data_IF_580020359279
#
_entry.id   IF_580020359279
#
_cell.length_a   1.000
_cell.length_b   1.000
_cell.length_c   1.000
_cell.angle_alpha   90.00
_cell.angle_beta   90.00
_cell.angle_gamma   90.00
#
_symmetry.space_group_name_H-M   'P 1'
#
loop_
_entity.id
_entity.type
_entity.pdbx_description
1 polymer ?
#
# COMPACT_ATOMS: atom_id res chain seq x y z
N UNK A 1 9.84 12.44 35.80
CA UNK A 1 9.80 11.58 34.59
C UNK A 1 8.96 12.02 33.43
N UNK A 2 9.04 12.04 32.19
CA UNK A 2 8.23 12.40 30.96
C UNK A 2 6.68 11.38 31.35
N UNK A 3 6.11 11.71 30.83
CA UNK A 3 4.61 10.77 30.62
C UNK A 3 4.90 10.17 28.96
N UNK A 4 4.61 9.12 29.44
CA UNK A 4 4.29 8.20 27.73
C UNK A 4 2.80 8.89 27.12
N UNK A 5 3.29 9.14 25.78
CA UNK A 5 2.18 9.43 25.25
C UNK A 5 0.87 8.12 25.13
N UNK A 6 -0.35 8.66 25.72
CA UNK A 6 -1.53 7.88 26.12
C UNK A 6 -1.67 7.18 24.62
N UNK A 7 -1.75 7.39 23.67
CA UNK A 7 -2.33 6.83 22.30
C UNK A 7 -1.41 5.44 22.13
N UNK A 8 -0.46 5.70 22.43
CA UNK A 8 0.62 4.14 21.97
C UNK A 8 0.27 3.14 23.16
N UNK A 9 -0.55 3.35 24.14
CA UNK A 9 -1.04 2.61 25.05
C UNK A 9 -2.35 1.55 24.37
N UNK A 10 -3.23 2.27 23.12
CA UNK A 10 -4.32 1.99 22.62
C UNK A 10 -4.00 0.58 21.63
N UNK A 11 -2.30 0.50 21.16
CA UNK A 11 -1.65 0.16 19.93
C UNK A 11 -1.93 -1.63 20.91
N UNK A 12 -2.84 -2.44 20.31
CA UNK A 12 -2.77 -3.88 20.63
C UNK A 12 -1.08 -4.13 20.80
N UNK A 13 -0.90 -5.15 21.72
CA UNK A 13 0.22 -5.80 21.70
C UNK A 13 0.23 -7.04 20.95
N UNK A 14 0.99 -7.05 19.97
CA UNK A 14 0.86 -8.10 19.05
C UNK A 14 0.48 -7.42 17.26
N UNK A 15 1.34 -6.45 17.05
CA UNK A 15 0.86 -6.06 15.39
C UNK A 15 1.05 -7.10 14.76
N UNK A 16 0.05 -7.40 13.45
CA UNK A 16 0.38 -9.19 12.85
C UNK A 16 1.90 -9.23 12.41
N UNK A 17 2.82 -8.49 12.03
CA UNK A 17 3.78 -9.06 11.00
C UNK A 17 4.82 -9.20 12.32
N UNK A 18 5.13 -8.83 13.44
CA UNK A 18 5.76 -9.31 14.40
C UNK A 18 5.09 -10.61 15.13
N UNK A 19 4.17 -11.04 15.62
CA UNK A 19 3.26 -12.40 15.85
C UNK A 19 3.30 -13.42 15.05
N UNK A 20 3.42 -13.43 13.34
CA UNK A 20 3.77 -14.06 12.65
C UNK A 20 5.49 -14.38 12.47
N UNK A 21 5.84 -13.42 12.76
CA UNK A 21 7.28 -13.87 12.85
C UNK A 21 7.86 -14.57 14.48
N UNK A 22 7.16 -14.19 15.30
CA UNK A 22 6.69 -15.12 16.57
C UNK A 22 6.95 -16.30 16.58
N UNK A 23 5.69 -16.92 15.97
CA UNK A 23 5.56 -17.98 15.66
C UNK A 23 5.67 -18.94 14.28
N UNK A 24 6.52 -18.37 13.23
CA UNK A 24 7.43 -18.82 12.82
C UNK A 24 9.20 -19.20 13.24
N UNK A 25 9.20 -18.22 14.31
CA UNK A 25 10.77 -18.64 15.18
C UNK A 25 10.45 -19.85 15.89
N UNK A 26 8.95 -19.81 16.61
CA UNK A 26 8.27 -21.04 17.18
C UNK A 26 8.37 -22.79 16.74
N UNK A 27 7.90 -22.05 15.50
CA UNK A 27 8.21 -23.36 14.44
C UNK A 27 9.16 -24.10 14.14
N UNK A 28 10.34 -22.86 13.88
CA UNK A 28 11.62 -23.32 13.79
C UNK A 28 12.27 -24.25 14.75
N UNK A 29 12.04 -23.36 15.85
CA UNK A 29 12.81 -23.77 17.14
C UNK A 29 12.51 -25.32 17.22
N UNK A 30 11.25 -26.21 17.10
CA UNK A 30 10.27 -27.49 17.19
C UNK A 30 11.21 -28.41 15.83
N UNK A 31 11.21 -27.24 14.48
CA UNK A 31 11.64 -27.83 13.57
C UNK A 31 12.57 -27.37 12.91
N UNK A 32 13.83 -27.96 13.60
CA UNK A 32 15.17 -27.07 12.99
C UNK A 32 15.47 -27.58 11.60
N UNK A 33 14.81 -28.55 10.90
CA UNK A 33 15.27 -28.72 9.32
C UNK A 33 13.92 -28.15 8.36
N UNK A 34 13.49 -27.48 8.73
CA UNK A 34 11.69 -27.06 8.31
C UNK A 34 12.31 -26.05 7.00
N UNK A 35 12.21 -26.37 5.91
CA UNK A 35 12.68 -25.33 4.89
C UNK A 35 11.09 -24.53 4.74
N UNK A 36 10.83 -23.45 5.73
CA UNK A 36 10.04 -22.27 5.09
C UNK A 36 9.95 -21.40 3.82
N UNK A 37 8.59 -22.01 3.30
CA UNK A 37 8.39 -20.72 2.36
C UNK A 37 7.96 -19.61 2.98
N UNK A 38 7.78 -18.79 2.66
CA UNK A 38 7.17 -17.12 2.96
C UNK A 38 6.19 -16.38 1.93
N UNK A 39 5.12 -16.81 1.64
CA UNK A 39 4.33 -16.17 0.80
C UNK A 39 3.40 -15.12 1.95
N UNK A 40 3.76 -14.59 2.95
CA UNK A 40 2.91 -13.58 3.44
C UNK A 40 3.63 -12.06 3.49
N UNK A 41 4.77 -11.97 3.21
CA UNK A 41 5.27 -10.49 3.06
C UNK A 41 5.04 -9.93 1.88
N UNK A 42 4.29 -8.58 2.06
CA UNK A 42 4.92 -7.93 0.72
C UNK A 42 6.23 -7.05 0.29
N UNK A 43 7.39 -8.21 0.54
CA UNK A 43 8.69 -7.05 0.29
C UNK A 43 9.00 -7.97 -1.54
N UNK A 44 9.57 -7.39 -2.10
CA UNK A 44 10.18 -7.34 -3.18
C UNK A 44 11.14 -8.40 -3.23
N UNK A 45 11.88 -9.62 -4.11
CA UNK A 45 12.72 -10.30 -4.05
C UNK A 45 13.76 -10.74 -4.86
N UNK A 46 13.66 -10.44 -6.08
CA UNK A 46 14.27 -9.96 -6.97
C UNK A 46 14.90 -8.74 -7.21
N UNK A 47 16.62 -8.70 -7.79
CA UNK A 47 17.11 -7.55 -7.43
C UNK A 47 16.64 -6.24 -8.27
N UNK A 48 17.20 -5.24 -8.03
CA UNK A 48 17.03 -3.94 -8.84
C UNK A 48 16.81 -4.14 -10.40
N UNK A 49 16.55 -3.35 -11.26
CA UNK A 49 17.22 -3.83 -12.69
C UNK A 49 18.16 -3.10 -13.06
N UNK A 50 18.65 -3.30 -14.04
CA UNK A 50 20.57 -3.18 -14.59
C UNK A 50 20.23 -1.41 -14.62
N UNK A 51 19.30 -1.26 -15.69
CA UNK A 51 18.98 0.57 -15.71
C UNK A 51 18.95 1.26 -14.83
N UNK A 52 18.16 1.11 -13.63
CA UNK A 52 17.95 1.25 -12.12
C UNK A 52 18.99 1.42 -11.47
N UNK A 53 20.04 0.11 -11.74
CA UNK A 53 21.64 0.53 -10.86
C UNK A 53 22.40 1.75 -11.76
N UNK A 54 22.51 1.20 -12.83
CA UNK A 54 23.13 2.18 -13.44
C UNK A 54 22.50 3.80 -13.11
N UNK A 55 21.45 4.10 -13.08
CA UNK A 55 20.80 5.94 -12.78
C UNK A 55 21.34 5.91 -11.31
N UNK A 56 20.89 4.66 -10.52
CA UNK A 56 22.13 5.15 -9.07
C UNK A 56 23.41 5.38 -8.68
N UNK A 57 23.95 4.29 -9.76
CA UNK A 57 25.48 4.54 -9.61
C UNK A 57 25.99 5.89 -10.43
N UNK A 58 25.30 6.48 -11.17
CA UNK A 58 25.66 7.74 -11.92
C UNK A 58 25.43 9.26 -11.01
N UNK A 59 24.73 8.34 -9.86
CA UNK A 59 24.48 9.49 -9.03
C UNK A 59 25.47 10.03 -7.92
N UNK A 60 25.79 8.36 -7.48
CA UNK A 60 26.85 8.32 -6.65
C UNK A 60 28.22 8.58 -7.09
N UNK A 61 28.16 8.73 -8.61
CA UNK A 61 29.69 8.68 -8.68
C UNK A 61 30.18 10.44 -9.17
N UNK A 62 28.55 11.06 -9.53
CA UNK A 62 28.41 12.65 -9.23
C UNK A 62 28.56 13.19 -7.92
N UNK A 63 28.21 12.66 -7.11
CA UNK A 63 28.16 12.72 -5.55
C UNK A 63 29.71 13.39 -5.32
N UNK A 64 30.58 12.21 -5.88
CA UNK A 64 31.81 12.66 -5.11
C UNK A 64 32.76 13.12 -5.84
N UNK A 65 32.19 14.24 -6.56
CA UNK A 65 33.17 15.26 -7.25
C UNK A 65 32.65 16.66 -7.02
N UNK A 66 33.41 17.49 -6.51
CA UNK A 66 33.26 19.13 -6.72
C UNK A 66 31.80 19.61 -6.90
N UNK A 67 32.19 18.88 -8.88
CA UNK A 67 31.06 19.78 -9.52
C UNK A 67 30.19 19.31 -9.24
N UNK A 68 30.07 17.97 -9.24
CA UNK A 68 28.62 17.19 -8.98
C UNK A 68 28.27 17.15 -7.69
N UNK A 69 28.67 17.35 -6.90
CA UNK A 69 28.13 17.28 -5.14
C UNK A 69 26.80 18.18 -5.26
N UNK A 70 25.62 17.68 -4.67
CA UNK A 70 24.05 18.49 -4.21
C UNK A 70 24.35 18.21 -2.63
N UNK A 71 23.93 19.59 -1.85
CA UNK A 71 23.95 19.31 -0.64
C UNK A 71 22.20 18.88 -0.55
N UNK A 72 21.33 19.66 0.65
CA UNK A 72 19.83 19.77 0.33
C UNK A 72 19.40 20.18 -1.03
N UNK A 73 18.45 19.48 -1.49
CA UNK A 73 17.69 19.79 -2.84
C UNK A 73 16.70 20.11 -2.25
N UNK A 74 15.57 20.66 -3.40
CA UNK A 74 14.17 20.90 -3.25
C UNK A 74 13.22 20.00 -2.07
N UNK A 75 12.56 20.71 -1.04
CA UNK A 75 11.36 19.62 -0.21
C UNK A 75 11.14 18.85 -1.08
N UNK A 76 10.57 19.08 -1.96
CA UNK A 76 9.35 19.03 -3.08
C UNK A 76 9.80 18.03 -3.86
N UNK A 77 11.15 17.51 -4.32
CA UNK A 77 11.84 17.12 -4.99
C UNK A 77 12.30 17.38 -6.33
N UNK A 78 13.42 16.93 -6.81
CA UNK A 78 13.95 17.05 -7.99
C UNK A 78 13.00 17.49 -9.16
N UNK A 79 12.87 19.05 -10.02
CA UNK A 79 11.53 19.41 -10.49
C UNK A 79 11.60 18.68 -11.75
N UNK A 80 12.54 17.97 -12.76
CA UNK A 80 12.43 17.22 -13.48
C UNK A 80 11.71 15.99 -13.45
N UNK A 81 12.14 15.53 -12.26
CA UNK A 81 11.01 14.06 -12.00
C UNK A 81 10.02 14.02 -11.53
N UNK A 82 9.40 14.88 -10.96
CA UNK A 82 7.99 15.73 -11.08
C UNK A 82 7.34 16.04 -11.98
N UNK A 83 7.82 16.03 -12.96
CA UNK A 83 7.53 16.49 -14.32
C UNK A 83 7.19 14.84 -15.31
N UNK A 84 8.42 14.61 -14.93
CA UNK A 84 8.53 13.18 -15.52
C UNK A 84 7.69 12.26 -15.37
N UNK A 85 7.38 11.85 -13.80
CA UNK A 85 6.14 11.19 -13.24
C UNK A 85 4.95 12.29 -13.68
N UNK A 86 4.93 13.15 -13.83
CA UNK A 86 3.54 13.72 -14.42
C UNK A 86 3.09 13.25 -16.00
N UNK A 87 3.86 13.39 -16.46
CA UNK A 87 4.14 13.21 -18.07
C UNK A 87 3.62 11.48 -18.16
N UNK A 88 4.38 10.62 -17.44
CA UNK A 88 5.04 9.27 -17.56
C UNK A 88 4.04 8.42 -17.21
N UNK A 89 3.57 8.46 -15.29
CA UNK A 89 2.51 7.38 -15.00
C UNK A 89 1.22 8.36 -14.96
N UNK A 90 0.56 9.33 -15.22
CA UNK A 90 -0.43 10.42 -15.12
C UNK A 90 -0.78 10.65 -16.69
N UNK A 91 -0.12 10.71 -17.82
CA UNK A 91 -0.54 10.90 -18.96
C UNK A 91 -0.97 12.69 -19.12
N UNK A 92 -0.52 13.25 -18.23
CA UNK A 92 -0.81 14.84 -18.23
C UNK A 92 -1.99 14.88 -17.04
N UNK A 93 -2.87 14.15 -16.68
CA UNK A 93 -3.79 14.33 -15.66
C UNK A 93 -3.36 15.47 -14.75
N UNK A 94 -1.83 15.13 -13.61
CA UNK A 94 -1.24 15.93 -13.06
C UNK A 94 -0.37 16.90 -13.44
N UNK A 95 0.04 18.01 -13.23
CA UNK A 95 1.11 18.86 -13.28
C UNK A 95 2.17 18.39 -12.02
N UNK A 96 3.59 18.70 -12.55
CA UNK A 96 4.67 18.40 -12.28
C UNK A 96 5.03 18.93 -10.54
N UNK A 97 4.21 20.11 -10.27
CA UNK A 97 4.12 20.81 -9.26
C UNK A 97 2.96 20.80 -8.20
N UNK A 98 2.14 19.47 -8.50
CA UNK A 98 1.33 19.11 -7.54
C UNK A 98 1.45 17.85 -7.06
N UNK A 99 3.46 17.43 -7.53
CA UNK A 99 3.90 15.75 -7.33
C UNK A 99 5.08 16.36 -6.17
N UNK A 100 4.87 15.92 -5.07
CA UNK A 100 5.84 15.88 -3.72
C UNK A 100 6.47 14.18 -3.89
N UNK A 101 7.53 14.48 -3.72
CA UNK A 101 8.92 13.67 -4.10
C UNK A 101 8.92 12.98 -2.37
N UNK A 102 8.87 11.71 -2.15
CA UNK A 102 9.14 11.23 -0.02
C UNK A 102 9.83 10.31 -0.55
N UNK A 103 10.39 9.24 1.01
CA UNK A 103 11.00 8.20 0.84
C UNK A 103 9.69 7.29 1.04
N UNK A 104 8.45 7.29 0.57
CA UNK A 104 7.90 6.75 0.64
C UNK A 104 6.31 6.77 1.15
N UNK A 105 5.33 5.61 0.27
CA UNK A 105 4.19 5.68 0.61
C UNK A 105 3.66 5.89 2.26
N UNK A 106 3.93 4.60 2.63
CA UNK A 106 4.04 5.10 4.43
C UNK A 106 3.96 6.25 5.36
N UNK A 107 5.22 6.57 4.86
CA UNK A 107 6.03 7.97 5.65
C UNK A 107 4.97 9.39 4.97
N UNK A 108 4.44 9.29 3.76
CA UNK A 108 3.56 10.05 3.60
C UNK A 108 2.12 10.34 4.07
N UNK A 109 1.48 8.86 4.15
CA UNK A 109 0.40 8.67 5.43
C UNK A 109 0.61 9.27 6.38
N UNK A 110 1.44 8.84 7.33
CA UNK A 110 1.97 9.40 8.80
C UNK A 110 1.98 11.01 8.72
N UNK A 111 2.90 11.82 7.25
CA UNK A 111 2.73 13.00 7.26
C UNK A 111 1.39 13.64 7.23
N UNK A 112 0.33 13.23 6.16
CA UNK A 112 -1.04 13.40 5.94
C UNK A 112 -1.61 13.07 7.37
N UNK A 113 -1.91 12.02 8.02
CA UNK A 113 -2.55 11.93 9.43
C UNK A 113 -1.58 13.08 10.44
N UNK A 114 -0.58 13.71 10.24
CA UNK A 114 0.13 14.60 11.05
C UNK A 114 -0.83 15.56 10.71
N UNK A 115 -0.97 16.41 9.20
CA UNK A 115 -1.24 17.26 8.68
C UNK A 115 -2.97 17.59 9.24
N UNK A 116 -3.27 16.36 8.85
CA UNK A 116 -5.20 16.84 9.07
C UNK A 116 -5.64 16.56 11.24
N UNK A 117 -4.33 16.23 11.77
CA UNK A 117 -4.30 16.11 13.10
C UNK A 117 -5.34 15.33 13.87
N UNK A 118 -5.96 15.52 14.85
CA UNK A 118 -6.97 14.74 16.20
C UNK A 118 -8.05 14.94 15.13
N UNK A 119 -8.93 15.85 15.16
CA UNK A 119 -9.88 16.06 15.22
C UNK A 119 -10.93 16.12 14.20
N UNK A 120 -10.40 14.84 13.29
CA UNK A 120 -11.38 14.71 12.25
C UNK A 120 -11.72 13.01 12.63
N UNK A 121 -12.48 12.71 11.44
CA UNK A 121 -13.57 11.75 11.58
C UNK A 121 -12.57 10.94 9.74
N UNK A 122 -12.42 9.45 10.82
CA UNK A 122 -11.52 8.75 9.34
C UNK A 122 -12.61 7.33 8.95
N UNK A 123 -12.66 7.06 7.66
CA UNK A 123 -13.02 6.02 7.47
C UNK A 123 -11.90 5.02 6.90
N UNK A 124 -12.24 4.25 6.43
CA UNK A 124 -11.11 2.84 6.38
C UNK A 124 -12.22 1.91 4.97
N UNK A 125 -11.11 1.40 4.21
CA UNK A 125 -11.51 0.04 4.15
C UNK A 125 -11.40 -0.98 4.58
N UNK A 126 -12.37 -1.91 4.73
CA UNK A 126 -11.88 -3.07 5.58
C UNK A 126 -12.29 -4.85 5.35
N UNK A 127 -11.62 -4.99 4.79
CA UNK A 127 -10.07 -5.40 5.55
C UNK A 127 -9.12 -4.33 4.44
N UNK A 128 -8.20 -3.73 5.47
CA UNK A 128 -7.29 -2.82 5.03
C UNK A 128 -5.53 -3.10 5.32
N UNK A 129 -4.76 -1.93 4.68
CA UNK A 129 -3.50 -1.92 4.98
C UNK A 129 -3.31 -1.54 6.52
N UNK A 130 -3.00 -1.97 7.10
CA UNK A 130 -2.89 -1.57 9.02
C UNK A 130 -2.65 -0.31 9.43
N UNK A 131 -2.05 0.49 8.43
CA UNK A 131 -0.89 1.55 8.81
C UNK A 131 -1.89 2.65 8.72
N UNK A 132 -3.01 2.86 8.10
CA UNK A 132 -4.20 3.62 7.85
C UNK A 132 -4.80 3.72 9.70
N UNK A 133 -5.22 2.32 9.98
CA UNK A 133 -5.46 3.04 11.85
C UNK A 133 -4.85 3.05 12.74
N UNK A 134 -3.47 1.95 12.03
CA UNK A 134 -2.63 2.63 13.52
C UNK A 134 -2.07 3.71 13.53
N UNK A 135 -1.83 4.05 12.95
CA UNK A 135 -1.38 5.52 12.15
C UNK A 135 -1.68 6.42 12.92
N UNK A 136 -3.39 6.25 12.80
CA UNK A 136 -4.34 7.20 13.13
C UNK A 136 -4.41 6.93 15.12
N UNK A 137 -4.21 5.39 15.54
CA UNK A 137 -4.21 5.51 16.98
C UNK A 137 -3.21 6.75 17.58
N UNK A 138 -1.79 6.48 16.72
CA UNK A 138 -0.90 7.13 17.14
C UNK A 138 -1.15 8.56 16.77
N UNK A 139 -1.63 9.55 16.11
CA UNK A 139 -1.82 10.91 15.74
C UNK A 139 -3.16 11.18 16.86
N UNK A 140 -3.80 9.92 17.42
CA UNK A 140 -4.80 9.69 18.54
C UNK A 140 -6.11 10.26 17.81
N UNK A 141 -6.71 10.20 16.73
CA UNK A 141 -7.74 10.41 16.14
C UNK A 141 -9.10 9.30 16.45
N UNK A 142 -8.73 8.48 17.05
CA UNK A 142 -9.61 7.20 17.59
C UNK A 142 -9.76 6.95 19.57
N UNK A 143 -10.80 6.55 19.31
CA UNK A 143 -11.20 5.94 20.21
C UNK A 143 -10.21 4.58 21.16
N UNK A 144 -10.97 4.05 22.00
CA UNK A 144 -11.07 2.99 22.27
C UNK A 144 -10.54 1.64 21.67
N UNK A 145 -9.88 0.72 22.05
CA UNK A 145 -9.90 -0.46 21.18
C UNK A 145 -10.74 -1.66 21.71
N UNK A 146 -12.12 -2.00 20.91
CA UNK A 146 -13.59 -2.66 21.11
C UNK A 146 -13.15 -3.91 20.69
N UNK A 147 -12.86 -5.14 21.96
CA UNK A 147 -12.26 -6.10 22.00
C UNK A 147 -13.60 -6.93 21.59
N UNK A 148 -14.54 -6.89 21.78
CA UNK A 148 -15.89 -7.61 21.18
C UNK A 148 -16.28 -7.48 19.36
N UNK A 149 -15.59 -6.18 19.00
CA UNK A 149 -15.71 -6.20 17.32
C UNK A 149 -14.79 -6.20 17.00
N UNK A 150 -13.44 -6.20 17.52
CA UNK A 150 -12.08 -6.41 17.16
C UNK A 150 -11.60 -4.75 16.20
N UNK A 151 -12.07 -3.83 16.94
CA UNK A 151 -12.13 -2.71 16.18
C UNK A 151 -11.27 -1.14 17.37
N UNK A 152 -11.22 -0.37 16.68
CA UNK A 152 -11.07 1.33 17.34
C UNK A 152 -12.20 1.59 17.08
N UNK A 153 -12.80 2.38 18.16
CA UNK A 153 -14.03 3.23 18.40
C UNK A 153 -13.92 4.75 17.60
N UNK A 154 -14.74 5.40 17.05
CA UNK A 154 -14.60 6.70 15.96
C UNK A 154 -13.74 6.13 14.69
N UNK A 155 -13.20 4.93 14.19
CA UNK A 155 -13.30 4.36 13.13
C UNK A 155 -14.45 4.36 12.31
N UNK A 156 -14.97 4.65 11.31
CA UNK A 156 -15.34 3.73 10.27
C UNK A 156 -15.21 2.90 9.42
N UNK A 157 -15.29 1.73 9.74
CA UNK A 157 -15.03 0.20 8.88
C UNK A 157 -16.06 0.41 7.46
N UNK A 158 -15.55 0.51 6.64
CA UNK A 158 -16.24 0.27 5.47
C UNK A 158 -15.78 -0.85 4.83
N UNK A 159 -17.01 -1.99 4.99
CA UNK A 159 -17.14 -3.47 5.07
C UNK A 159 -17.01 -3.74 3.12
N UNK A 160 -15.53 -4.55 3.07
CA UNK A 160 -14.93 -4.81 1.41
C UNK A 160 -15.41 -6.61 1.82
N UNK A 161 -15.97 -6.95 1.05
CA UNK A 161 -16.55 -9.10 1.33
C UNK A 161 -16.80 -9.27 0.02
N UNK A 162 -17.36 -10.14 -0.01
CA UNK A 162 -17.15 -11.13 -1.67
C UNK A 162 -18.78 -10.74 -1.96
N UNK A 163 -19.74 -10.44 -1.05
CA UNK A 163 -20.96 -10.10 -1.57
C UNK A 163 -20.92 -9.03 -2.07
N UNK A 164 -20.06 -7.81 -2.02
CA UNK A 164 -19.90 -6.37 -2.26
C UNK A 164 -19.09 -6.44 -3.37
N UNK A 165 -18.26 -7.33 -4.43
CA UNK A 165 -17.27 -7.44 -4.99
C UNK A 165 -15.76 -6.75 -4.27
N UNK A 166 -15.77 -6.47 -3.17
CA UNK A 166 -14.54 -5.89 -2.69
C UNK A 166 -14.89 -4.22 -2.55
N UNK A 167 -16.05 -4.00 -2.62
CA UNK A 167 -15.96 -2.68 -2.89
C UNK A 167 -17.61 -2.00 -1.76
N UNK A 168 -16.91 -1.15 -0.67
CA UNK A 168 -18.08 -0.55 0.25
C UNK A 168 -19.07 -0.24 -0.28
N UNK A 169 -20.80 -0.75 -0.02
CA UNK A 169 -21.89 -0.04 0.14
C UNK A 169 -21.49 1.54 1.10
N UNK A 170 -21.42 2.59 -0.30
CA UNK A 170 -20.86 4.02 0.19
C UNK A 170 -22.58 4.36 0.35
N UNK A 171 -23.90 3.63 0.04
CA UNK A 171 -25.04 4.53 0.56
C UNK A 171 -25.56 4.53 1.68
N UNK A 172 -25.03 3.48 2.86
CA UNK A 172 -25.47 3.10 3.59
C UNK A 172 -23.96 3.75 5.03
N UNK A 173 -23.07 4.02 4.58
CA UNK A 173 -21.98 5.18 4.95
C UNK A 173 -22.26 6.36 5.70
N UNK A 174 -21.67 6.31 7.06
CA UNK A 174 -21.47 7.62 7.60
C UNK A 174 -20.54 8.85 6.69
N UNK A 175 -20.76 10.13 7.27
CA UNK A 175 -19.87 10.99 6.55
C UNK A 175 -18.48 10.65 7.50
N UNK A 176 -18.04 10.94 7.44
CA UNK A 176 -16.50 10.83 7.31
C UNK A 176 -15.57 12.42 7.00
N UNK A 177 -14.95 13.43 7.62
CA UNK A 177 -13.68 13.61 7.42
C UNK A 177 -12.49 13.18 6.30
N UNK A 178 -11.99 11.65 6.56
CA UNK A 178 -10.92 11.35 5.55
C UNK A 178 -11.64 10.08 5.66
N UNK A 179 -11.23 9.30 3.85
CA UNK A 179 -11.84 8.04 3.65
C UNK A 179 -10.35 7.68 3.12
N UNK A 180 -9.86 6.83 3.42
CA UNK A 180 -8.28 5.78 3.34
C UNK A 180 -9.03 5.08 2.21
N UNK A 181 -8.70 4.77 1.23
CA UNK A 181 -8.96 3.83 -0.36
C UNK A 181 -7.82 3.20 -0.64
N UNK A 182 -7.70 2.03 -0.68
CA UNK A 182 -6.16 1.45 -1.48
C UNK A 182 -6.90 1.22 -3.02
N UNK A 183 -6.46 1.06 -4.11
CA UNK A 183 -7.29 0.18 -4.67
C UNK A 183 -5.74 0.24 -6.08
N UNK A 184 -5.26 -0.87 -6.81
CA UNK A 184 -5.54 -2.27 -5.89
C UNK A 184 -5.49 -2.50 -4.24
N UNK A 185 -6.10 -3.02 -3.72
CA UNK A 185 -6.65 -3.12 -2.42
C UNK A 185 -5.01 -3.96 -1.99
N UNK A 186 -4.33 -3.24 -0.78
CA UNK A 186 -4.02 -4.45 0.07
C UNK A 186 -4.50 -4.42 1.33
N UNK A 187 -5.29 -5.76 1.58
CA UNK A 187 -4.79 -7.35 1.32
C UNK A 187 -5.42 -8.04 0.17
N UNK A 188 -6.67 -7.49 -0.39
CA UNK A 188 -7.57 -8.21 -1.05
C UNK A 188 -6.52 -8.08 -2.51
N UNK A 189 -6.39 -7.39 -3.24
CA UNK A 189 -6.01 -7.45 -4.23
C UNK A 189 -7.02 -6.98 -5.18
N UNK A 190 -8.38 -6.69 -4.52
CA UNK A 190 -9.15 -5.89 -5.45
C UNK A 190 -8.94 -4.78 -6.04
N UNK A 191 -9.38 -4.44 -7.47
CA UNK A 191 -9.23 -3.02 -8.03
C UNK A 191 -10.38 -2.78 -8.44
N UNK A 192 -10.63 -1.32 -7.91
CA UNK A 192 -12.11 -0.19 -8.17
C UNK A 192 -11.79 -0.19 -9.81
N UNK A 193 -13.52 -0.21 -9.93
CA UNK A 193 -13.68 -0.10 -11.40
C UNK A 193 -13.92 1.42 -11.58
N UNK A 194 -13.53 2.25 -12.87
CA UNK A 194 -13.80 3.40 -12.80
C UNK A 194 -15.57 3.92 -12.56
N UNK A 195 -16.56 3.01 -12.75
CA UNK A 195 -18.25 3.60 -11.73
C UNK A 195 -17.61 3.14 -10.60
N UNK A 196 -17.04 2.56 -9.66
CA UNK A 196 -17.22 2.54 -8.41
C UNK A 196 -16.31 3.74 -8.08
N UNK A 197 -15.10 4.14 -8.64
CA UNK A 197 -14.29 5.36 -7.79
C UNK A 197 -15.21 6.44 -8.76
N UNK A 198 -15.92 6.77 -9.19
CA UNK A 198 -16.64 7.57 -9.54
C UNK A 198 -17.62 7.74 -8.34
N UNK A 199 -18.51 6.45 -7.89
CA UNK A 199 -19.54 6.78 -6.84
C UNK A 199 -18.16 7.12 -5.66
N UNK A 200 -17.04 7.03 -5.20
CA UNK A 200 -15.95 7.12 -4.17
C UNK A 200 -16.32 8.42 -4.24
N UNK A 201 -15.59 8.93 -5.54
CA UNK A 201 -15.50 11.35 -5.31
C UNK A 201 -17.05 11.51 -5.60
N UNK A 202 -18.03 11.28 -5.91
CA UNK A 202 -19.37 11.51 -5.57
C UNK A 202 -19.72 11.46 -4.55
N UNK A 203 -19.66 10.78 -3.66
CA UNK A 203 -19.50 10.31 -2.16
C UNK A 203 -19.03 11.23 -1.64
N UNK A 204 -17.92 11.64 -1.84
CA UNK A 204 -16.67 12.36 -1.03
C UNK A 204 -17.15 14.12 -1.04
N UNK A 205 -17.75 14.46 -2.73
CA UNK A 205 -17.89 15.81 -3.03
C UNK A 205 -19.05 16.32 -1.67
N UNK A 206 -20.21 15.06 -2.42
CA UNK A 206 -21.59 15.44 -1.28
C UNK A 206 -21.22 15.73 0.07
N UNK A 207 -20.20 14.61 0.86
CA UNK A 207 -20.03 15.17 1.90
C UNK A 207 -18.75 15.15 2.61
N UNK A 208 -18.24 16.34 1.72
CA UNK A 208 -17.13 16.98 2.09
C UNK A 208 -16.11 16.68 2.64
N UNK A 209 -15.69 15.45 2.15
CA UNK A 209 -14.74 14.41 2.95
C UNK A 209 -13.36 14.58 2.08
N UNK A 210 -12.09 14.55 1.98
CA UNK A 210 -10.86 13.81 1.33
C UNK A 210 -10.55 12.29 1.56
N UNK A 211 -10.83 12.25 0.21
CA UNK A 211 -9.92 10.56 -0.02
C UNK A 211 -8.60 10.57 0.07
N UNK A 212 -8.12 10.05 0.59
CA UNK A 212 -6.30 9.53 0.98
C UNK A 212 -6.21 8.02 -0.01
N UNK A 213 -6.09 8.63 -1.38
CA UNK A 213 -6.02 7.49 -2.45
C UNK A 213 -4.91 6.49 -2.18
N UNK A 214 -4.52 5.34 -1.98
CA UNK A 214 -3.41 4.74 -1.80
C UNK A 214 -3.04 3.82 -3.11
N UNK A 215 -2.31 4.30 -3.99
CA UNK A 215 -2.06 3.80 -5.78
C UNK A 215 -0.66 2.69 -5.32
N UNK A 216 -0.13 2.44 -4.52
CA UNK A 216 1.42 1.87 -4.73
C UNK A 216 1.49 0.62 -5.17
N UNK A 217 -0.12 -0.36 -6.09
CA UNK A 217 -0.02 -1.10 -6.58
C UNK A 217 -0.35 -1.14 -8.10
N UNK A 218 -0.26 0.59 -8.47
CA UNK A 218 -1.47 0.69 -9.51
C UNK A 218 -0.78 0.24 -11.05
N UNK A 219 0.47 0.05 -11.00
CA UNK A 219 1.32 -0.11 -12.03
C UNK A 219 1.33 -1.96 -12.42
N UNK A 220 0.54 -2.29 -11.51
CA UNK A 220 -0.07 -4.10 -11.67
C UNK A 220 -0.81 -3.87 -12.38
N UNK A 221 -1.42 -3.12 -12.82
CA UNK A 221 -3.08 -3.15 -13.30
C UNK A 221 -2.80 -3.08 -14.89
N UNK A 222 -3.19 -4.28 -15.33
CA UNK A 222 -2.95 -4.77 -16.74
C UNK A 222 -3.79 -4.66 -17.63
N UNK A 223 -5.09 -4.35 -17.14
CA UNK A 223 -6.50 -4.32 -17.77
C UNK A 223 -6.96 -2.61 -18.27
N UNK A 224 -6.66 -2.84 -19.42
CA UNK A 224 -7.33 -1.12 -19.68
C UNK A 224 -8.31 -0.48 -19.25
N UNK A 225 -9.24 -1.55 -19.07
CA UNK A 225 -10.64 -0.79 -18.63
C UNK A 225 -10.28 -0.07 -17.05
N UNK A 226 -9.97 -0.56 -16.30
CA UNK A 226 -9.06 -0.32 -15.00
C UNK A 226 -8.59 0.81 -14.82
N UNK A 227 -8.84 2.15 -13.71
CA UNK A 227 -8.35 2.88 -13.57
C UNK A 227 -6.90 2.98 -13.24
N UNK A 228 -5.60 3.57 -13.06
CA UNK A 228 -4.33 3.59 -12.30
C UNK A 228 -4.47 4.99 -11.25
N UNK A 229 -4.86 5.93 -11.45
CA UNK A 229 -5.04 6.80 -10.88
C UNK A 229 -6.45 7.19 -10.56
N UNK A 230 -7.06 7.86 -9.04
CA UNK A 230 -7.54 8.44 -9.42
C UNK A 230 -8.52 9.69 -10.30
N UNK A 231 -7.57 10.46 -10.33
CA UNK A 231 -7.58 11.50 -11.56
C UNK A 231 -8.09 11.41 -12.69
N UNK A 232 -8.61 9.83 -13.03
CA UNK A 232 -8.96 9.67 -14.30
C UNK A 232 -10.74 9.70 -13.80
N UNK A 233 -10.83 9.91 -12.79
CA UNK A 233 -11.96 10.13 -12.25
C UNK A 233 -12.50 11.84 -12.33
N UNK A 234 -13.59 12.39 -12.81
CA UNK A 234 -14.24 13.24 -12.91
C UNK A 234 -14.60 14.21 -11.84
N UNK A 235 -13.85 14.93 -10.63
CA UNK A 235 -14.55 15.84 -9.72
C UNK A 235 -13.33 14.99 -8.77
N UNK A 236 -12.04 14.42 -9.08
CA UNK A 236 -11.45 13.59 -7.76
C UNK A 236 -10.20 15.05 -7.73
N UNK A 237 -10.15 15.67 -8.38
CA UNK A 237 -9.22 16.71 -8.23
C UNK A 237 -9.66 17.55 -7.18
N UNK A 238 -10.66 17.96 -6.41
CA UNK A 238 -11.32 18.68 -5.57
C UNK A 238 -11.34 17.68 -4.25
N UNK A 239 -11.62 16.62 -4.44
CA UNK A 239 -11.48 15.74 -2.81
C UNK A 239 -10.55 14.71 -2.88
N UNK A 240 -9.27 14.22 -3.95
CA UNK A 240 -8.81 13.07 -3.43
C UNK A 240 -7.09 13.64 -3.19
N UNK A 241 -6.50 13.26 -2.74
CA UNK A 241 -4.93 13.12 -2.19
C UNK A 241 -4.30 11.72 -2.84
N UNK A 242 -3.72 11.70 -3.93
CA UNK A 242 -3.28 10.25 -4.33
C UNK A 242 -1.79 10.01 -3.65
N UNK A 243 -1.50 8.87 -2.90
CA UNK A 243 -0.38 8.58 -2.23
C UNK A 243 0.55 7.38 -3.30
N UNK A 244 1.46 7.39 -4.04
CA UNK A 244 2.03 6.33 -4.48
C UNK A 244 3.57 6.07 -4.44
N UNK A 245 3.95 4.86 -4.67
CA UNK A 245 5.95 3.96 -4.40
C UNK A 245 6.19 3.56 -5.72
N UNK A 246 7.36 3.60 -5.09
CA UNK A 246 8.73 2.82 -6.01
C UNK A 246 8.85 1.64 -5.67
N UNK A 247 8.48 1.08 -4.45
CA UNK A 247 8.39 0.23 -3.22
C UNK A 247 8.28 -0.98 -4.45
N UNK A 248 6.93 -1.38 -5.21
CA UNK A 248 6.67 -2.96 -5.36
C UNK A 248 6.89 -2.92 -7.22
N UNK A 249 6.67 -1.54 -8.11
CA UNK A 249 6.82 -1.42 -9.26
C UNK A 249 8.50 -1.47 -9.56
N UNK A 250 9.28 -0.64 -8.69
CA UNK A 250 10.85 -0.76 -9.22
C UNK A 250 11.54 -1.36 -8.08
N UNK A 251 11.17 -2.09 -7.52
CA UNK A 251 12.06 -2.98 -5.96
C UNK A 251 12.49 -1.97 -4.95
N UNK A 252 11.90 -1.23 -5.00
CA UNK A 252 12.50 0.07 -4.34
C UNK A 252 12.17 0.13 -2.83
N UNK A 253 11.58 -1.03 -2.03
CA UNK A 253 11.45 -1.33 -0.88
C UNK A 253 12.64 -1.18 0.24
N UNK A 254 13.80 -1.32 0.05
CA UNK A 254 14.58 -0.75 0.64
C UNK A 254 15.65 0.33 0.08
N UNK A 255 15.22 1.04 -0.84
CA UNK A 255 15.99 2.37 -1.74
C UNK A 255 15.26 3.24 -1.10
N UNK A 256 13.69 3.71 -0.51
CA UNK A 256 13.11 4.15 -0.51
C UNK A 256 12.54 5.53 -1.23
N UNK A 257 11.93 4.98 -2.27
CA UNK A 257 11.21 5.98 -2.57
C UNK A 257 9.53 6.50 -3.13
N UNK A 258 8.91 7.26 -2.73
CA UNK A 258 7.14 7.36 -3.38
C UNK A 258 7.01 9.15 -3.66
N UNK A 259 5.91 9.44 -3.90
CA UNK A 259 5.58 10.19 -4.47
C UNK A 259 3.81 10.71 -3.53
N UNK A 260 3.37 11.85 -3.39
CA UNK A 260 1.73 12.15 -2.91
C UNK A 260 1.95 13.23 -3.84
N UNK A 261 0.99 13.16 -4.82
CA UNK A 261 -0.16 14.26 -5.71
C UNK A 261 -1.41 14.59 -4.63
N UNK A 262 -0.82 16.21 -4.71
CA UNK A 262 -1.88 17.30 -4.03
C UNK A 262 -2.61 18.30 -5.10
N UNK A 263 -3.60 18.22 -5.56
CA UNK A 263 -4.39 19.04 -6.44
C UNK A 263 -4.10 20.04 -5.86
N UNK A 264 -4.04 21.43 -6.92
CA UNK A 264 -4.36 22.76 -6.58
C UNK A 264 -5.82 23.10 -6.32
N UNK A 265 -7.00 22.19 -7.09
CA UNK A 265 -8.40 22.68 -6.67
C UNK A 265 -8.92 21.97 -5.32
N UNK A 266 -7.97 21.00 -4.98
CA UNK A 266 -8.44 20.90 -3.26
C UNK A 266 -8.18 21.78 -2.61
N UNK A 267 -9.28 21.63 -1.56
CA UNK A 267 -9.29 22.95 -0.75
C UNK A 267 -9.45 22.80 0.63
N UNK A 268 -9.47 23.14 1.81
CA UNK A 268 -10.13 23.20 3.43
C UNK A 268 -11.29 23.99 3.02
N UNK A 269 -11.99 23.76 3.93
CA UNK A 269 -13.69 24.73 3.99
C UNK A 269 -13.40 26.23 4.16
N UNK A 270 -12.63 26.59 4.37
CA UNK A 270 -12.12 28.09 4.54
C UNK A 270 -11.39 28.57 2.76
N UNK A 271 -11.15 27.85 1.58
CA UNK A 271 -10.73 28.24 0.85
C UNK A 271 -9.55 28.01 0.37
N UNK A 272 -8.68 27.32 2.18
CA UNK A 272 -7.08 27.62 1.71
C UNK A 272 -6.94 26.18 0.70
N UNK A 273 -5.71 26.27 0.20
CA UNK A 273 -5.26 25.08 -0.94
C UNK A 273 -4.54 24.31 0.25
N UNK A 274 -5.45 23.18 -0.38
CA UNK A 274 -4.65 22.05 0.69
C UNK A 274 -2.97 21.54 0.97
N UNK A 275 -2.97 22.05 -0.27
CA UNK A 275 -1.42 21.39 -1.18
C UNK A 275 -0.35 22.63 -0.48
N UNK A 276 -1.23 23.98 0.15
CA UNK A 276 0.18 25.13 1.06
C UNK A 276 0.42 24.68 2.38
N UNK A 277 -0.30 23.31 3.06
CA UNK A 277 -0.26 22.98 4.59
C UNK A 277 0.90 21.40 3.67
N UNK A 278 0.55 20.99 3.01
CA UNK A 278 1.52 19.88 2.50
C UNK A 278 2.65 20.17 2.53
N UNK A 279 2.69 21.13 1.61
CA UNK A 279 3.92 21.67 1.24
C UNK A 279 4.89 22.13 2.76
N UNK A 280 4.06 22.68 4.00
CA UNK A 280 4.40 23.46 5.13
C UNK A 280 4.86 21.88 5.68
N UNK A 281 4.29 21.10 5.84
CA UNK A 281 4.97 19.31 5.91
C UNK A 281 6.02 19.14 5.79
N UNK A 282 6.15 19.21 4.42
CA UNK A 282 7.23 18.37 3.81
C UNK A 282 8.59 19.50 4.20
N UNK A 283 8.21 20.51 3.83
CA UNK A 283 9.05 21.64 4.50
C UNK A 283 9.59 21.48 5.66
N UNK A 284 8.79 20.70 7.16
CA UNK A 284 9.14 20.99 8.29
C UNK A 284 9.53 19.89 9.12
N UNK A 285 8.64 18.62 8.21
CA UNK A 285 9.03 17.46 8.75
C UNK A 285 10.02 16.14 8.14
N UNK A 286 10.34 17.04 6.76
CA UNK A 286 11.17 16.41 5.68
C UNK A 286 12.11 17.08 4.83
N UNK A 287 13.73 16.70 5.00
CA UNK A 287 14.22 17.79 4.43
C UNK A 287 14.38 17.20 2.65
N UNK A 288 13.30 16.44 1.86
CA UNK A 288 13.47 15.59 0.76
C UNK A 288 14.03 14.68 0.73
N UNK A 289 13.78 13.99 -0.08
CA UNK A 289 14.09 12.42 -0.81
C UNK A 289 15.70 11.96 -1.00
N UNK A 290 15.99 11.06 -0.77
CA UNK A 290 17.50 11.34 -1.27
C UNK A 290 17.77 10.92 -2.75
N UNK A 291 19.02 12.40 -2.86
CA UNK A 291 19.20 12.36 -4.18
C UNK A 291 19.77 11.03 -5.24
N UNK A 292 20.47 10.07 -4.63
CA UNK A 292 20.46 8.76 -5.39
C UNK A 292 19.29 7.72 -5.29
N UNK A 293 18.31 8.17 -4.90
CA UNK A 293 17.22 7.72 -4.51
C UNK A 293 16.24 8.39 -6.20
N UNK A 294 15.96 9.22 -5.88
CA UNK A 294 15.20 10.07 -7.11
C UNK A 294 16.05 9.83 -8.49
N UNK A 295 17.56 9.80 -8.71
CA UNK A 295 17.75 9.64 -9.75
C UNK A 295 17.79 8.31 -10.49
N UNK A 296 17.76 7.07 -9.28
CA UNK A 296 17.22 5.61 -9.30
C UNK A 296 15.67 6.12 -10.20
N UNK A 297 15.07 6.78 -9.59
CA UNK A 297 13.39 6.58 -9.72
C UNK A 297 13.43 7.47 -11.39
N UNK A 298 14.22 8.16 -11.82
CA UNK A 298 14.34 8.91 -13.06
C UNK A 298 15.07 8.19 -14.02
N UNK A 299 15.65 7.05 -13.80
CA UNK A 299 15.95 6.53 -14.35
C UNK A 299 14.86 4.73 -14.64
N UNK A 300 14.22 4.90 -13.72
CA UNK A 300 13.38 3.55 -14.02
C UNK A 300 12.03 4.60 -14.34
N UNK A 301 11.92 5.10 -15.04
CA UNK A 301 10.90 6.34 -15.87
C UNK A 301 11.60 6.44 -17.31
N UNK A 302 12.61 6.44 -17.49
CA UNK A 302 12.96 6.19 -18.84
C UNK A 302 12.50 4.68 -19.97
N UNK A 303 12.45 5.02 -20.83
CA UNK A 303 11.80 3.87 -21.75
C UNK A 303 12.48 2.20 -21.66
N UNK A 304 13.74 2.21 -21.19
CA UNK A 304 14.04 0.76 -21.25
C UNK A 304 14.02 0.61 -19.46
N UNK A 305 14.00 1.55 -18.23
CA UNK A 305 13.73 1.49 -17.31
C UNK A 305 12.22 1.06 -16.92
N UNK A 306 11.50 1.52 -17.72
CA UNK A 306 9.61 0.99 -17.69
C UNK A 306 9.80 -0.35 -18.08
N UNK A 307 10.60 -0.44 -19.04
CA UNK A 307 10.67 -1.95 -20.08
C UNK A 307 10.89 -3.16 -18.86
N UNK A 308 11.99 -2.91 -18.34
CA UNK A 308 12.71 -3.29 -17.17
C UNK A 308 11.67 -3.60 -15.75
N UNK A 309 10.59 -2.47 -15.39
CA UNK A 309 9.90 -2.31 -14.64
C UNK A 309 8.46 -3.39 -15.17
N UNK A 310 7.81 -3.27 -16.38
CA UNK A 310 7.07 -4.28 -16.96
C UNK A 310 7.48 -5.72 -16.69
N UNK A 311 8.89 -5.92 -17.00
CA UNK A 311 9.11 -7.38 -16.99
C UNK A 311 9.11 -7.93 -15.16
N UNK A 312 9.32 -6.76 -14.44
CA UNK A 312 9.60 -6.98 -12.82
C UNK A 312 8.17 -7.54 -12.60
N UNK A 313 6.88 -6.80 -13.09
CA UNK A 313 5.95 -6.80 -12.58
C UNK A 313 5.16 -7.87 -13.45
N UNK A 314 5.66 -8.76 -14.11
CA UNK A 314 5.34 -9.72 -15.05
C UNK A 314 5.81 -11.05 -14.19
N UNK A 315 7.08 -10.78 -13.76
CA UNK A 315 7.69 -12.23 -13.01
C UNK A 315 6.38 -12.14 -11.61
N UNK A 316 6.05 -11.54 -10.91
CA UNK A 316 5.76 -11.21 -9.81
C UNK A 316 4.01 -12.04 -10.20
N UNK A 317 3.49 -11.55 -11.29
CA UNK A 317 1.83 -11.71 -11.21
C UNK A 317 2.45 -12.93 -11.97
N UNK A 318 2.92 -13.58 -12.51
CA UNK A 318 3.09 -14.92 -12.83
C UNK A 318 2.79 -16.22 -11.77
N UNK A 319 4.27 -15.41 -10.33
CA UNK A 319 3.67 -15.96 -9.32
C UNK A 319 2.35 -16.07 -8.68
N UNK A 320 1.80 -15.01 -8.48
CA UNK A 320 0.37 -14.56 -8.49
C UNK A 320 -0.51 -15.93 -9.04
N UNK A 321 -0.32 -15.69 -10.40
CA UNK A 321 -1.22 -16.72 -11.01
C UNK A 321 -1.30 -18.06 -10.67
N UNK A 322 0.49 -18.32 -10.26
CA UNK A 322 0.62 -19.98 -10.10
C UNK A 322 -0.34 -20.47 -8.95
N UNK A 323 -0.21 -18.84 -7.86
CA UNK A 323 -0.95 -19.82 -6.05
C UNK A 323 -1.81 -19.63 -6.47
N UNK A 324 -2.65 -18.89 -7.31
CA UNK A 324 -4.09 -18.22 -7.34
C UNK A 324 -4.67 -19.68 -7.94
N UNK A 325 -4.07 -20.10 -8.80
CA UNK A 325 -4.78 -21.26 -9.46
C UNK A 325 -4.71 -22.36 -8.86
N UNK A 326 -3.90 -22.83 -8.04
CA UNK A 326 -3.74 -23.74 -6.86
C UNK A 326 -4.88 -23.67 -5.75
N UNK A 327 -4.63 -22.55 -5.38
CA UNK A 327 -5.75 -21.79 -4.12
C UNK A 327 -7.19 -22.58 -5.01
N UNK A 328 -7.59 -21.69 -6.16
CA UNK A 328 -9.08 -22.09 -6.82
C UNK A 328 -9.06 -23.86 -7.27
N UNK A 329 -8.57 -24.12 -7.38
CA UNK A 329 -8.29 -25.94 -7.53
C UNK A 329 -8.66 -26.69 -6.37
N UNK A 330 -8.84 -26.09 -5.05
CA UNK A 330 -8.74 -26.63 -3.68
C UNK A 330 -10.51 -25.91 -3.60
N UNK A 331 -10.82 -25.72 -4.40
CA UNK A 331 -12.69 -24.92 -4.17
C UNK A 331 -12.55 -23.65 -3.27
N UNK A 332 -11.41 -22.99 -2.93
CA UNK A 332 -11.93 -21.73 -2.37
C UNK A 332 -11.68 -21.05 -3.19
N UNK A 333 -12.72 -19.67 -2.47
CA UNK A 333 -12.96 -18.51 -2.97
C UNK A 333 -11.90 -17.47 -3.27
N UNK A 334 -11.37 -17.12 -4.29
CA UNK A 334 -10.28 -16.36 -4.36
C UNK A 334 -10.47 -14.76 -4.94
N UNK A 335 -9.95 -13.28 -4.75
CA UNK A 335 -9.92 -12.51 -5.06
C UNK A 335 -8.09 -12.33 -4.90
N UNK A 336 -7.79 -11.00 -6.12
CA UNK A 336 -7.09 -10.48 -6.59
C UNK A 336 -6.26 -11.22 -7.17
N UNK A 337 -4.43 -11.62 -7.51
CA UNK A 337 -3.88 -12.08 -8.42
C UNK A 337 -4.32 -12.41 -9.81
N UNK A 338 -5.06 -11.19 -10.24
CA UNK A 338 -4.99 -10.37 -11.87
C UNK A 338 -4.22 -9.45 -11.86
N UNK A 339 -4.43 -8.32 -11.40
CA UNK A 339 -3.95 -6.81 -11.44
C UNK A 339 -3.53 -6.13 -9.57
N UNK A 340 -3.26 -7.20 -9.54
CA UNK A 340 -2.77 -7.18 -7.94
C UNK A 340 -1.45 -8.14 -7.44
N UNK A 341 -0.47 -8.08 -6.71
CA UNK A 341 0.35 -9.01 -6.34
C UNK A 341 -0.09 -9.92 -5.11
N UNK A 342 -1.71 -9.73 -4.37
CA UNK A 342 -2.02 -10.60 -3.80
C UNK A 342 -3.02 -11.50 -4.38
N UNK A 343 -3.00 -12.44 -3.80
CA UNK A 343 -3.83 -13.64 -3.73
C UNK A 343 -4.80 -13.76 -2.25
N UNK A 344 -6.14 -13.46 -1.83
CA UNK A 344 -6.75 -13.61 -1.25
C UNK A 344 -7.84 -14.40 -0.98
N UNK A 345 -7.66 -15.66 -0.23
CA UNK A 345 -8.45 -16.76 0.07
C UNK A 345 -9.16 -17.04 0.71
N UNK A 346 -10.51 -16.99 0.76
CA UNK A 346 -11.31 -17.11 1.54
C UNK A 346 -11.48 -19.08 2.43
N UNK A 347 -11.46 -19.08 3.71
CA UNK A 347 -11.90 -20.44 4.36
C UNK A 347 -12.94 -20.41 4.85
N UNK A 348 -14.07 -20.87 4.41
CA UNK A 348 -15.55 -20.54 5.52
C UNK A 348 -15.38 -21.20 6.26
N UNK A 349 -15.94 -20.38 7.26
CA UNK A 349 -15.96 -20.93 8.79
C UNK A 349 -14.90 -21.36 9.66
N UNK A 350 -14.00 -20.61 9.62
CA UNK A 350 -12.06 -21.16 10.18
C UNK A 350 -11.90 -19.69 10.17
N UNK A 351 -11.10 -19.80 11.41
CA UNK A 351 -10.50 -18.33 12.00
C UNK A 351 -9.43 -18.54 11.31
N UNK A 352 -9.12 -17.05 10.62
CA UNK A 352 -7.87 -16.79 10.07
C UNK A 352 -6.52 -17.70 10.45
N UNK A 353 -6.10 -17.14 11.91
CA UNK A 353 -5.08 -17.58 12.49
C UNK A 353 -4.80 -19.67 12.64
N UNK A 354 -5.80 -19.86 12.74
CA UNK A 354 -6.12 -21.32 12.90
C UNK A 354 -5.66 -22.14 11.62
N UNK A 355 -5.42 -21.08 10.21
CA UNK A 355 -5.82 -21.27 8.78
C UNK A 355 -4.10 -21.23 8.61
N UNK A 356 -3.77 -19.90 9.35
CA UNK A 356 -2.33 -19.82 9.41
C UNK A 356 -1.72 -20.76 9.81
N UNK A 357 -1.91 -21.21 10.99
CA UNK A 357 -1.05 -22.43 11.92
C UNK A 357 -1.19 -23.83 10.91
N UNK A 358 -2.45 -23.90 10.75
CA UNK A 358 -1.99 -25.14 9.81
C UNK A 358 -1.12 -25.58 8.33
N UNK A 359 -1.68 -24.55 7.77
CA UNK A 359 -0.59 -23.97 6.67
C UNK A 359 0.85 -24.06 7.12
N UNK A 360 1.27 -23.34 8.02
CA UNK A 360 2.97 -23.30 8.64
C UNK A 360 2.84 -25.08 9.01
N UNK A 361 2.57 -25.71 9.87
CA UNK A 361 2.50 -26.74 10.14
C UNK A 361 2.80 -28.01 9.20
N UNK A 362 1.76 -27.99 8.58
CA UNK A 362 1.63 -29.29 7.20
C UNK A 362 2.28 -28.52 5.95
N UNK A 363 2.36 -27.54 5.76
CA UNK A 363 2.89 -27.64 4.46
C UNK A 363 4.08 -26.45 4.44
N UNK A 364 4.82 -26.01 5.47
CA UNK A 364 5.59 -25.23 5.79
C UNK A 364 5.90 -24.03 5.03
N UNK A 365 4.56 -23.50 4.89
CA UNK A 365 4.44 -22.00 4.53
C UNK A 365 3.78 -20.78 5.28
N UNK A 366 4.74 -19.59 5.16
CA UNK A 366 3.91 -18.96 6.02
C UNK A 366 3.22 -18.08 5.24
N UNK A 367 1.98 -17.28 5.90
CA UNK A 367 0.87 -16.84 4.63
C UNK A 367 0.68 -15.51 5.72
N UNK A 368 -0.71 -14.71 5.31
CA UNK A 368 -0.78 -13.38 6.66
C UNK A 368 -2.44 -13.85 6.49
N UNK A 369 -2.79 -13.83 8.08
CA UNK A 369 -3.77 -14.04 8.58
C UNK A 369 -4.96 -12.58 8.43
N UNK A 370 -6.08 -12.98 7.97
CA UNK A 370 -6.79 -12.15 6.93
C UNK A 370 -7.41 -10.95 8.30
N UNK A 371 -7.90 -11.56 9.61
CA UNK A 371 -7.70 -10.65 10.37
C UNK A 371 -7.38 -9.65 11.15
N UNK A 372 -5.38 -9.97 10.76
CA UNK A 372 -4.86 -8.84 11.02
C UNK A 372 -4.99 -7.63 10.37
N UNK A 373 -6.01 -7.51 9.04
CA UNK A 373 -6.27 -6.12 8.56
C UNK A 373 -7.44 -6.13 8.67
N UNK A 374 -7.76 -5.98 9.43
CA UNK A 374 -9.33 -5.77 10.28
C UNK A 374 -10.36 -6.71 10.05
N UNK A 375 -11.83 -6.56 11.24
CA UNK A 375 -12.85 -7.22 11.62
C UNK A 375 -13.53 -8.41 9.96
N UNK A 376 -13.22 -7.44 8.97
CA UNK A 376 -14.00 -8.56 7.60
C UNK A 376 -12.71 -8.99 6.90
N UNK A 377 -11.72 -9.09 7.74
CA UNK A 377 -10.78 -10.33 7.22
C UNK A 377 -10.64 -11.50 7.70
N UNK A 378 -11.88 -11.94 8.95
CA UNK A 378 -11.69 -12.91 9.26
C UNK A 378 -12.10 -13.83 8.57
N UNK A 379 -11.97 -15.33 8.67
CA UNK A 379 -11.75 -16.25 7.33
C UNK A 379 -11.14 -16.34 6.21
N UNK A 380 -10.31 -15.27 6.24
CA UNK A 380 -9.57 -15.10 4.86
C UNK A 380 -7.87 -14.94 5.53
N UNK A 381 -7.27 -15.43 4.17
CA UNK A 381 -5.29 -15.88 3.91
C UNK A 381 -5.52 -14.97 3.32
N UNK A 382 -4.26 -13.90 3.25
CA UNK A 382 -3.57 -13.73 1.99
C UNK A 382 -2.24 -14.54 1.90
N UNK A 383 -2.05 -14.51 0.77
CA UNK A 383 -0.85 -14.90 -0.35
C UNK A 383 -0.14 -13.85 -1.20
N UNK A 384 1.19 -13.65 -0.57
CA UNK A 384 2.13 -12.37 -1.48
C UNK A 384 2.55 -13.10 -2.88
N UNK A 385 2.58 -12.62 -3.82
CA UNK A 385 3.53 -13.05 -5.50
C UNK A 385 4.74 -12.28 -5.15
N UNK A 386 5.10 -12.31 -3.82
CA UNK A 386 7.02 -11.38 -3.87
C UNK A 386 7.53 -12.57 -2.97
N UNK A 387 8.49 -13.46 -4.18
CA UNK A 387 9.41 -14.45 -4.02
C UNK A 387 9.72 -15.28 -4.78
N UNK A 388 10.78 -16.12 -5.04
CA UNK A 388 11.27 -16.78 -6.18
C UNK A 388 10.54 -17.47 -6.85
N UNK A 389 10.40 -17.44 -7.88
CA UNK A 389 9.74 -18.67 -9.10
C UNK A 389 9.65 -20.28 -8.17
N UNK A 390 10.98 -21.03 -8.10
CA UNK A 390 10.98 -22.18 -7.48
C UNK A 390 10.02 -22.22 -6.44
N UNK A 391 10.22 -20.96 -5.29
CA UNK A 391 9.47 -21.34 -3.95
C UNK A 391 8.01 -21.57 -4.26
N UNK A 392 7.25 -20.94 -5.42
CA UNK A 392 5.83 -20.55 -5.66
C UNK A 392 5.74 -22.26 -5.87
N UNK A 393 6.38 -22.97 -7.12
CA UNK A 393 6.58 -24.16 -7.81
C UNK A 393 6.71 -25.27 -6.33
N UNK A 394 6.77 -25.03 -5.71
CA UNK A 394 7.11 -25.93 -4.74
C UNK A 394 6.01 -25.60 -3.67
N UNK A 395 5.89 -24.54 -3.65
CA UNK A 395 4.34 -24.28 -2.56
C UNK A 395 3.20 -25.14 -3.17
N UNK A 396 3.07 -25.16 -4.35
CA UNK A 396 1.65 -26.09 -4.54
C UNK A 396 2.05 -26.72 -4.36
N UNK A 397 3.33 -27.46 -4.31
CA UNK A 397 3.10 -29.13 -4.33
C UNK A 397 2.71 -29.37 -3.23
N UNK A 398 3.09 -28.39 -1.96
CA UNK A 398 3.22 -28.86 -0.82
C UNK A 398 1.77 -28.56 -0.29
N UNK A 399 1.03 -27.17 -1.26
CA UNK A 399 -0.36 -26.89 -0.52
C UNK A 399 -1.37 -28.59 -0.69
N UNK A 400 -1.09 -29.56 -1.59
CA UNK A 400 -1.87 -30.64 -2.03
C UNK A 400 -2.13 -31.58 -0.47
N UNK A 401 -1.69 -31.23 -0.07
CA UNK A 401 -2.23 -31.63 1.37
C UNK A 401 -3.13 -30.76 2.40
N UNK A 402 -3.15 -29.47 2.17
CA UNK A 402 -4.17 -28.78 2.53
C UNK A 402 -5.59 -29.15 2.16
#
# INVERSE_FOLDING_TARGET
MVKRNINMAKLVAGYLFPEINRRKREYLQKNPNAKIISLGIGNTTEPLTPHVVAGLKKEVERLSTREGYSGYGDEQGIKEFRSQLAEKLYGGLVKGDEVFISDGAKCDIARLQTMFGREVTIAVQDPSYPVYVDGSVIAGVTGSYNEAHSHFDNIVYMKCCLENDFFPDLDSQQRTDLIYFCSPNNPTGAVASKQQLKKLVDFARKNHSVIIFDAAYSEYISDPALPKTIYEIDGAREVAIEVNSFSKPAGFTGVRLGWTVVPDQLKFDDGTPVRNDWNRIMTTLFNGASNIAQYGGMAALEDAGLAEMKSLIAYYMENAKIIKKALDAKGLKTCGGVNAPYVWAHFPGRKSWDVFTEILEKCQIVTTPGSGFGPAGEGFVRSSAFGHREDFIEAVKRLEVL
#
